data_IF_828342735767
#
_entry.id   IF_828342735767
#
_cell.length_a   1.000
_cell.length_b   1.000
_cell.length_c   1.000
_cell.angle_alpha   90.00
_cell.angle_beta   90.00
_cell.angle_gamma   90.00
#
_symmetry.space_group_name_H-M   'P 1'
#
loop_
_entity.id
_entity.type
_entity.pdbx_description
1 polymer ?
#
# COMPACT_ATOMS: atom_id res chain seq x y z
N UNK A 1 3.44 14.84 -13.41
CA UNK A 1 2.20 14.03 -12.51
C UNK A 1 2.48 14.57 -10.88
N UNK A 2 1.63 15.01 -10.57
CA UNK A 2 1.69 16.10 -8.74
C UNK A 2 2.22 14.74 -7.93
N UNK A 3 2.59 15.61 -6.97
CA UNK A 3 3.23 14.74 -5.58
C UNK A 3 2.37 13.65 -5.13
N UNK A 4 1.18 13.92 -4.97
CA UNK A 4 0.08 12.86 -4.43
C UNK A 4 -0.17 11.41 -5.81
N UNK A 5 -0.30 12.08 -6.46
CA UNK A 5 -0.20 10.93 -7.78
C UNK A 5 1.11 9.82 -7.69
N UNK A 6 2.40 10.51 -7.38
CA UNK A 6 3.30 9.39 -7.17
C UNK A 6 3.44 9.07 -5.98
N UNK A 7 3.04 9.31 -5.05
CA UNK A 7 2.99 8.49 -3.30
C UNK A 7 1.52 7.54 -3.67
N UNK A 8 0.53 8.10 -4.63
CA UNK A 8 -0.62 6.84 -4.75
C UNK A 8 0.22 5.90 -5.43
N UNK A 9 0.85 5.66 -6.70
CA UNK A 9 1.37 4.88 -7.47
C UNK A 9 2.24 3.63 -6.61
N UNK A 10 3.03 4.25 -5.74
CA UNK A 10 3.70 4.14 -4.43
C UNK A 10 3.55 2.76 -3.15
N UNK A 11 2.15 3.38 -3.23
CA UNK A 11 1.19 2.64 -2.16
C UNK A 11 0.87 1.48 -2.85
N UNK A 12 0.29 1.58 -4.09
CA UNK A 12 -0.10 0.19 -4.69
C UNK A 12 1.19 -0.57 -4.99
N UNK A 13 2.49 -0.01 -5.03
CA UNK A 13 3.78 -0.87 -5.43
C UNK A 13 3.44 -1.68 -4.06
N UNK A 14 3.27 -0.85 -2.93
CA UNK A 14 3.81 -1.78 -1.57
C UNK A 14 2.33 -2.74 -1.19
N UNK A 15 1.60 -2.09 -1.16
CA UNK A 15 0.38 -3.54 -1.36
C UNK A 15 0.40 -4.24 -1.76
N UNK A 16 0.58 -4.19 -3.26
CA UNK A 16 1.12 -5.87 -4.22
C UNK A 16 2.37 -6.35 -3.70
N UNK A 17 3.33 -5.75 -2.91
CA UNK A 17 4.62 -6.70 -2.89
C UNK A 17 4.45 -6.88 -1.53
N UNK A 18 3.65 -6.52 -0.60
CA UNK A 18 3.36 -7.12 0.67
C UNK A 18 2.12 -8.68 0.37
N UNK A 19 1.26 -8.48 -0.34
CA UNK A 19 -0.24 -9.52 -0.71
C UNK A 19 1.35 -10.76 -1.73
N UNK A 20 1.82 -10.33 -2.70
CA UNK A 20 3.15 -11.53 -3.15
C UNK A 20 3.76 -12.18 -2.28
N UNK A 21 4.37 -11.28 -1.26
CA UNK A 21 5.49 -11.67 -0.10
C UNK A 21 4.60 -12.40 0.82
N UNK A 22 2.71 -12.50 1.05
CA UNK A 22 2.51 -12.34 2.29
C UNK A 22 3.13 -12.12 4.11
N UNK A 23 3.13 -10.37 3.57
CA UNK A 23 3.89 -9.66 4.80
C UNK A 23 2.06 -9.38 4.93
N UNK A 24 2.73 -8.57 6.24
CA UNK A 24 1.76 -7.05 6.55
C UNK A 24 2.18 -5.80 6.13
N UNK A 25 1.91 -5.14 4.96
CA UNK A 25 1.63 -4.19 4.08
C UNK A 25 2.36 -2.56 4.96
N UNK A 26 2.11 -2.17 5.83
CA UNK A 26 2.48 -1.45 6.88
C UNK A 26 3.97 -1.78 7.32
N UNK A 27 4.03 -2.92 8.40
CA UNK A 27 5.16 -3.19 8.23
C UNK A 27 6.37 -3.24 7.60
N UNK A 28 6.27 -3.47 6.55
CA UNK A 28 6.69 -3.34 4.81
C UNK A 28 7.35 -1.91 4.40
N UNK A 29 6.42 -1.03 4.46
CA UNK A 29 6.50 0.33 4.11
C UNK A 29 7.08 1.05 5.13
N UNK A 30 6.73 0.91 6.77
CA UNK A 30 8.00 1.68 7.65
C UNK A 30 9.30 0.56 7.61
N UNK A 31 9.83 -0.66 7.65
CA UNK A 31 10.81 -0.98 7.24
C UNK A 31 11.73 -0.64 6.15
N UNK A 32 10.95 -0.18 5.09
CA UNK A 32 11.39 0.55 3.68
C UNK A 32 11.80 2.21 4.29
N UNK A 33 10.71 2.49 5.46
CA UNK A 33 11.56 4.17 5.73
C UNK A 33 12.80 4.77 6.56
N UNK A 34 12.95 2.86 7.30
CA UNK A 34 13.85 3.35 8.41
C UNK A 34 15.11 2.89 7.24
N UNK A 35 15.16 2.27 6.31
CA UNK A 35 16.32 1.92 5.46
C UNK A 35 16.56 2.87 4.65
N UNK A 36 15.74 3.82 4.14
CA UNK A 36 15.60 5.13 3.15
C UNK A 36 16.25 6.28 4.42
N UNK A 37 16.19 5.80 5.57
CA UNK A 37 16.89 6.93 6.62
C UNK A 37 18.42 6.49 6.94
N UNK A 38 18.34 5.24 6.77
CA UNK A 38 19.97 4.81 7.15
C UNK A 38 20.71 5.16 5.52
N UNK A 39 19.93 5.04 4.78
CA UNK A 39 20.91 5.06 3.28
C UNK A 39 20.64 5.81 2.14
N UNK A 40 21.13 7.00 2.22
CA UNK A 40 20.32 8.14 0.90
C UNK A 40 20.41 7.30 -0.11
N UNK A 41 21.09 6.44 -0.59
CA UNK A 41 21.19 5.54 -1.74
C UNK A 41 19.11 5.30 -2.41
N UNK A 42 18.72 4.81 -0.88
CA UNK A 42 17.36 4.04 -1.36
C UNK A 42 16.40 5.73 -0.86
N UNK A 43 15.18 5.19 -2.22
CA UNK A 43 14.31 6.44 -2.60
C UNK A 43 13.53 6.52 -1.13
N UNK A 44 13.29 7.89 -1.00
CA UNK A 44 12.51 7.83 0.68
C UNK A 44 11.13 7.90 0.40
N UNK A 45 10.50 7.28 1.45
CA UNK A 45 8.88 6.98 1.09
C UNK A 45 8.20 8.29 1.59
N UNK A 46 7.10 8.75 0.62
CA UNK A 46 6.67 9.76 0.83
C UNK A 46 5.15 9.64 2.06
N UNK A 47 5.37 10.63 3.26
CA UNK A 47 4.09 10.27 4.12
C UNK A 47 2.85 9.85 3.90
N UNK A 48 2.71 10.25 2.62
CA UNK A 48 1.17 10.47 1.93
C UNK A 48 1.10 8.90 1.59
N UNK A 49 2.38 8.06 1.40
CA UNK A 49 2.18 6.87 0.70
C UNK A 49 1.97 6.08 1.97
N UNK A 50 2.46 6.13 3.43
CA UNK A 50 2.04 5.25 4.33
C UNK A 50 1.13 5.61 4.87
N UNK A 51 0.27 6.97 4.76
CA UNK A 51 -0.93 7.17 5.15
C UNK A 51 -2.14 6.32 4.64
N UNK A 52 -1.47 6.18 3.10
CA UNK A 52 -2.55 5.64 2.04
C UNK A 52 -2.79 3.81 2.39
N UNK A 53 -1.29 3.32 3.01
CA UNK A 53 -1.18 1.89 3.25
C UNK A 53 -1.66 1.83 4.68
N UNK A 54 -1.49 2.59 5.53
CA UNK A 54 -1.95 2.25 6.34
C UNK A 54 -3.77 2.04 6.90
N UNK A 55 -4.25 3.11 5.97
CA UNK A 55 -5.43 3.58 5.80
C UNK A 55 -6.18 2.56 4.84
N UNK A 56 -5.32 1.65 3.89
CA UNK A 56 -6.08 0.53 3.54
C UNK A 56 -5.88 -0.50 4.16
N UNK A 57 -5.20 -0.54 5.18
CA UNK A 57 -4.88 -2.02 6.01
C UNK A 57 -5.48 -2.14 7.35
N UNK A 58 -5.85 -0.92 7.74
CA UNK A 58 -7.14 -0.30 8.82
C UNK A 58 -8.59 -0.73 8.36
N UNK A 59 -8.66 -1.04 7.06
CA UNK A 59 -10.06 -0.92 6.04
C UNK A 59 -9.95 -1.78 5.32
N UNK A 60 -9.42 -3.08 5.57
CA UNK A 60 -8.98 -3.96 4.37
C UNK A 60 -10.30 -4.79 4.10
N UNK A 61 -11.63 -4.97 5.10
CA UNK A 61 -12.36 -6.18 5.04
C UNK A 61 -13.47 -5.20 4.17
N UNK A 62 -13.81 -3.97 4.77
CA UNK A 62 -14.70 -2.95 4.22
C UNK A 62 -14.15 -2.75 2.99
N UNK A 63 -13.24 -2.14 2.37
CA UNK A 63 -12.74 -2.08 1.43
C UNK A 63 -13.24 -2.90 0.37
N UNK A 64 -12.97 -4.37 0.51
CA UNK A 64 -13.16 -5.54 -0.04
C UNK A 64 -14.81 -6.04 -0.10
N UNK A 65 -15.55 -5.38 1.09
CA UNK A 65 -16.97 -5.81 0.52
C UNK A 65 -17.48 -4.90 -0.34
N UNK A 66 -17.12 -3.74 0.14
CA UNK A 66 -17.95 -2.28 -1.12
C UNK A 66 -17.27 -2.57 -2.79
N UNK A 67 -16.12 -3.27 -3.03
CA UNK A 67 -15.64 -3.95 -4.17
C UNK A 67 -16.51 -4.94 -4.87
N UNK A 68 -16.75 -6.04 -3.69
CA UNK A 68 -17.25 -7.39 -3.79
C UNK A 68 -18.59 -7.12 -3.98
N UNK A 69 -19.83 -6.22 -3.65
CA UNK A 69 -20.51 -5.54 -3.90
C UNK A 69 -20.75 -5.40 -5.23
N UNK A 70 -19.88 -4.23 -6.06
CA UNK A 70 -19.69 -3.97 -7.20
C UNK A 70 -19.46 -4.68 -7.97
N UNK A 71 -19.04 -5.91 -8.25
CA UNK A 71 -18.49 -6.83 -8.81
C UNK A 71 -19.39 -7.58 -9.54
N UNK A 72 -19.99 -7.66 -10.84
CA UNK A 72 -21.17 -8.59 -11.70
C UNK A 72 -19.98 -9.42 -12.20
N UNK A 73 -20.57 -11.06 -12.12
CA UNK A 73 -20.24 -12.13 -12.85
C UNK A 73 -18.80 -12.24 -12.25
N UNK A 74 -17.93 -11.44 -11.36
CA UNK A 74 -16.22 -11.60 -10.61
C UNK A 74 -16.59 -11.65 -9.23
N UNK A 75 -15.68 -12.28 -8.76
CA UNK A 75 -15.57 -12.41 -7.21
C UNK A 75 -14.07 -12.13 -7.03
N UNK A 76 -13.54 -11.40 -6.10
CA UNK A 76 -12.67 -10.61 -5.36
C UNK A 76 -12.10 -12.02 -4.70
N UNK A 77 -10.58 -12.39 -4.93
CA UNK A 77 -9.78 -13.21 -4.00
C UNK A 77 -8.66 -12.24 -3.73
N UNK A 78 -8.08 -12.77 -2.73
CA UNK A 78 -7.11 -12.26 -1.77
C UNK A 78 -5.90 -13.68 -1.48
#
# INVERSE_FOLDING_TARGET
>A
MGARHKARKRAVDFLFEAEARNVDPVNLTTERIELARADDTIAPVSEYTSTLVEGVAENLDRLDGVIADHLKDWTLTR
#
